data_IF_876270388230
#
_entry.id   IF_876270388230
#
_cell.length_a   1.000
_cell.length_b   1.000
_cell.length_c   1.000
_cell.angle_alpha   90.00
_cell.angle_beta   90.00
_cell.angle_gamma   90.00
#
_symmetry.space_group_name_H-M   'P 1'
#
loop_
_entity.id
_entity.type
_entity.pdbx_description
1 polymer ?
#
# COMPACT_ATOMS: atom_id res chain seq x y z
N UNK A 1 14.94 15.38 16.32
CA UNK A 1 14.73 15.98 15.26
C UNK A 1 13.83 17.16 14.92
N UNK A 2 14.05 18.22 14.30
CA UNK A 2 13.03 19.42 14.39
C UNK A 2 11.77 18.64 13.22
N UNK A 3 10.61 18.81 13.56
CA UNK A 3 9.53 18.95 12.81
C UNK A 3 9.53 19.10 11.58
N UNK A 4 9.78 20.37 11.05
CA UNK A 4 10.73 20.91 9.56
C UNK A 4 11.49 20.08 8.74
N UNK A 5 12.62 19.32 9.25
CA UNK A 5 13.43 18.27 8.93
C UNK A 5 12.87 16.96 8.56
N UNK A 6 11.68 16.73 9.42
CA UNK A 6 10.73 15.51 9.05
C UNK A 6 9.88 15.19 7.83
N UNK A 7 9.22 16.70 8.00
CA UNK A 7 8.53 16.73 6.86
C UNK A 7 9.01 17.25 5.69
N UNK A 8 9.66 17.95 5.90
CA UNK A 8 10.93 17.95 4.61
C UNK A 8 11.34 16.64 4.05
N UNK A 9 11.94 15.72 4.71
CA UNK A 9 12.21 14.57 4.48
C UNK A 9 11.15 13.71 3.61
N UNK A 10 10.05 13.56 4.39
CA UNK A 10 9.10 12.49 4.04
C UNK A 10 8.42 13.46 2.13
N UNK A 11 7.60 14.57 2.37
CA UNK A 11 7.75 15.51 1.36
C UNK A 11 8.36 15.38 0.33
N UNK A 12 9.91 15.49 0.26
CA UNK A 12 10.55 14.68 -0.55
C UNK A 12 10.87 13.87 -0.91
N UNK A 13 10.99 12.81 -0.39
CA UNK A 13 10.75 11.27 -0.34
C UNK A 13 9.28 11.13 -1.64
N UNK A 14 8.25 11.68 -1.19
CA UNK A 14 7.50 11.82 -1.88
C UNK A 14 7.11 12.27 -2.60
N UNK A 15 8.04 13.52 -2.93
CA UNK A 15 8.09 14.32 -4.60
C UNK A 15 8.10 13.26 -5.68
N UNK A 16 9.87 12.68 -4.96
CA UNK A 16 10.91 11.95 -5.91
C UNK A 16 9.73 10.75 -6.40
N UNK A 17 8.68 10.23 -5.52
CA UNK A 17 7.89 8.77 -5.66
C UNK A 17 6.96 9.37 -6.80
N UNK A 18 6.46 10.53 -6.60
CA UNK A 18 5.63 11.32 -7.56
C UNK A 18 5.87 11.49 -8.53
N UNK A 19 7.38 12.01 -8.98
CA UNK A 19 8.35 12.17 -10.61
C UNK A 19 8.26 10.97 -10.90
N UNK A 20 8.65 9.66 -10.46
CA UNK A 20 8.83 8.56 -11.29
C UNK A 20 8.02 8.21 -11.40
N UNK A 21 6.64 8.29 -11.00
CA UNK A 21 4.63 7.83 -10.97
C UNK A 21 4.77 8.42 -12.57
N UNK A 22 4.74 9.51 -12.39
CA UNK A 22 4.64 10.50 -13.58
C UNK A 22 5.69 9.96 -14.73
N UNK A 23 6.77 9.73 -14.92
CA UNK A 23 7.40 9.48 -15.79
C UNK A 23 6.99 8.39 -16.41
N UNK A 24 6.98 7.00 -15.25
CA UNK A 24 6.49 5.83 -16.12
C UNK A 24 4.94 6.11 -16.76
N UNK A 25 3.70 7.06 -16.13
CA UNK A 25 2.99 7.04 -16.81
C UNK A 25 2.83 7.75 -18.11
N UNK A 26 3.90 8.45 -18.14
CA UNK A 26 4.24 9.21 -19.36
C UNK A 26 5.10 8.39 -20.90
N UNK A 27 5.89 6.82 -19.83
CA UNK A 27 6.38 6.14 -20.75
C UNK A 27 5.50 5.30 -21.18
N UNK A 28 4.44 5.00 -20.08
CA UNK A 28 3.52 4.09 -20.84
C UNK A 28 2.22 4.47 -22.02
N UNK A 29 1.97 5.70 -21.80
CA UNK A 29 1.37 6.71 -22.84
C UNK A 29 1.58 6.61 -24.49
N UNK A 30 3.23 6.70 -24.33
CA UNK A 30 4.12 6.26 -25.51
C UNK A 30 4.01 5.30 -25.76
N UNK A 31 4.56 4.17 -25.04
CA UNK A 31 4.63 2.38 -25.51
C UNK A 31 3.03 1.85 -26.35
N UNK A 32 2.02 2.50 -25.04
CA UNK A 32 1.21 1.50 -25.20
C UNK A 32 -0.17 2.59 -25.68
N UNK A 33 -0.18 3.70 -26.09
CA UNK A 33 -0.99 4.48 -26.79
C UNK A 33 -2.24 4.68 -25.83
N UNK A 34 -3.61 5.29 -26.80
CA UNK A 34 -4.42 4.94 -26.29
C UNK A 34 -5.16 3.86 -26.77
N UNK A 35 -5.94 3.09 -25.93
CA UNK A 35 -6.75 1.54 -26.44
C UNK A 35 -6.91 0.56 -25.24
N UNK A 36 -7.40 -0.39 -25.83
CA UNK A 36 -7.95 -1.33 -24.54
C UNK A 36 -6.50 -2.10 -24.01
N UNK A 37 -5.60 -1.91 -24.05
CA UNK A 37 -4.12 -2.47 -23.69
C UNK A 37 -3.74 -1.51 -22.52
N UNK A 38 -3.91 -0.30 -23.02
CA UNK A 38 -3.33 0.64 -21.60
C UNK A 38 -4.53 0.96 -20.92
N UNK A 39 -5.89 0.34 -20.96
CA UNK A 39 -6.94 0.40 -20.23
C UNK A 39 -6.51 -0.97 -19.10
N UNK A 40 -6.30 -2.08 -19.61
CA UNK A 40 -6.33 -3.31 -19.10
C UNK A 40 -5.19 -3.24 -18.18
N UNK A 41 -4.16 -2.70 -18.26
CA UNK A 41 -2.62 -2.18 -17.68
C UNK A 41 -3.43 -1.30 -16.41
N UNK A 42 -3.91 -0.36 -17.00
CA UNK A 42 -4.43 0.79 -15.29
C UNK A 42 -5.21 -0.23 -14.50
N UNK A 43 -6.16 -1.01 -14.85
CA UNK A 43 -6.74 -1.91 -14.30
C UNK A 43 -5.94 -2.68 -13.26
N UNK A 44 -5.32 -2.94 -14.07
CA UNK A 44 -4.03 -4.05 -13.61
C UNK A 44 -3.44 -3.31 -12.21
N UNK A 45 -3.11 -2.03 -12.55
CA UNK A 45 -2.29 -1.37 -11.14
C UNK A 45 -2.74 -1.03 -10.44
N UNK A 46 -4.24 -0.43 -11.04
CA UNK A 46 -5.55 0.40 -10.05
C UNK A 46 -5.84 -0.69 -8.98
N UNK A 47 -6.79 -1.91 -9.12
CA UNK A 47 -7.52 -2.90 -7.96
C UNK A 47 -6.72 -3.39 -7.23
N UNK A 48 -5.33 -3.67 -7.20
CA UNK A 48 -4.43 -4.26 -6.32
C UNK A 48 -4.22 -2.75 -5.27
N UNK A 49 -4.09 -1.43 -5.93
CA UNK A 49 -3.57 -0.29 -4.83
C UNK A 49 -4.90 0.13 -4.29
N UNK A 50 -6.13 -0.27 -5.02
CA UNK A 50 -7.28 0.56 -3.79
C UNK A 50 -7.09 -0.58 -2.15
N UNK A 51 -6.49 -1.54 -2.72
CA UNK A 51 -7.00 -2.50 -1.14
C UNK A 51 -5.65 -2.65 -0.48
N UNK A 52 -4.38 -1.69 -1.57
CA UNK A 52 -2.82 -1.70 -0.43
C UNK A 52 -3.63 -0.10 0.45
N UNK A 53 -4.38 0.47 -0.35
CA UNK A 53 -4.73 2.00 0.06
C UNK A 53 -5.60 2.01 1.11
N UNK A 54 -6.80 0.64 1.02
CA UNK A 54 -7.89 0.45 2.16
C UNK A 54 -6.78 0.08 3.60
N UNK A 55 -6.69 -1.02 3.29
CA UNK A 55 -5.98 -2.09 4.53
C UNK A 55 -4.21 -1.27 4.77
N UNK A 56 -3.83 -0.75 4.57
CA UNK A 56 -2.25 -0.64 4.49
C UNK A 56 -1.75 0.77 4.72
N UNK A 57 -2.20 1.24 4.09
CA UNK A 57 -1.77 3.32 4.08
C UNK A 57 -2.38 3.90 5.08
N UNK A 58 -3.90 3.78 5.32
CA UNK A 58 -4.32 4.64 5.89
C UNK A 58 -5.05 4.24 7.01
N UNK A 59 -5.98 3.51 7.21
CA UNK A 59 -6.19 2.81 8.53
C UNK A 59 -5.80 2.38 9.44
N UNK A 60 -4.48 1.16 9.08
CA UNK A 60 -4.19 0.37 9.56
C UNK A 60 -2.10 1.32 10.37
N UNK A 61 -1.54 1.97 9.28
CA UNK A 61 -1.27 2.70 9.50
C UNK A 61 -1.32 4.16 11.37
N UNK A 62 -2.35 4.34 11.05
CA UNK A 62 -2.65 5.39 12.13
C UNK A 62 -3.50 5.03 13.65
N UNK A 63 -3.83 3.48 13.17
CA UNK A 63 -4.07 2.46 14.61
C UNK A 63 -3.10 2.18 15.06
N UNK A 64 -2.02 1.36 14.48
CA UNK A 64 -0.38 0.99 14.40
C UNK A 64 0.63 1.59 15.25
N UNK A 65 0.88 2.99 14.55
CA UNK A 65 2.26 3.58 14.89
C UNK A 65 1.63 3.96 16.38
N UNK A 66 0.68 4.34 16.73
CA UNK A 66 0.20 5.15 18.42
C UNK A 66 0.41 3.76 19.39
N UNK A 67 -0.18 2.87 18.85
CA UNK A 67 -0.64 1.52 19.69
C UNK A 67 1.12 0.94 20.01
N UNK A 68 1.90 0.92 18.67
CA UNK A 68 3.48 0.28 19.20
C UNK A 68 4.20 1.82 19.45
N UNK A 69 3.86 2.95 19.34
CA UNK A 69 4.91 3.62 20.31
C UNK A 69 4.30 4.00 21.92
N UNK A 70 3.01 3.47 21.95
CA UNK A 70 2.48 3.50 23.42
C UNK A 70 3.32 2.12 24.26
N UNK A 71 3.43 1.26 23.46
CA UNK A 71 3.96 -0.02 24.12
C UNK A 71 5.95 0.15 23.68
N UNK A 72 6.52 0.93 22.58
CA UNK A 72 7.45 1.01 23.28
C UNK A 72 7.77 2.21 24.52
N UNK A 73 6.77 2.68 24.82
CA UNK A 73 7.18 3.92 25.62
C UNK A 73 7.00 3.64 27.18
N UNK A 74 6.00 3.49 27.08
CA UNK A 74 5.54 2.53 28.66
C UNK A 74 6.07 1.30 29.52
N UNK A 75 7.05 0.51 28.77
CA UNK A 75 7.46 -0.53 29.07
C UNK A 75 9.18 -0.28 29.06
N UNK A 76 9.52 0.65 27.99
CA UNK A 76 11.04 1.07 28.13
C UNK A 76 11.26 -0.48 27.07
N UNK A 77 10.98 -1.45 26.93
CA UNK A 77 11.40 -3.04 26.13
C UNK A 77 11.07 -2.87 24.67
N UNK A 78 11.94 -2.70 24.02
CA UNK A 78 11.71 -2.97 22.46
C UNK A 78 11.12 -4.51 22.09
N UNK A 79 11.56 -5.62 23.35
CA UNK A 79 10.96 -6.72 22.69
C UNK A 79 9.34 -6.84 23.00
N UNK A 80 9.05 -6.00 24.13
CA UNK A 80 7.13 -6.02 24.02
C UNK A 80 6.25 -5.09 22.80
N UNK A 81 7.58 -4.09 21.76
CA UNK A 81 6.81 -3.59 21.43
C UNK A 81 6.88 -4.60 19.72
N UNK A 82 8.28 -5.26 19.69
CA UNK A 82 8.38 -6.05 19.22
C UNK A 82 7.56 -7.33 18.80
N UNK A 83 7.22 -8.14 20.12
CA UNK A 83 6.26 -9.07 19.82
C UNK A 83 5.17 -8.56 19.69
N UNK A 84 4.68 -7.23 19.80
CA UNK A 84 2.96 -7.07 19.30
C UNK A 84 3.12 -6.24 17.70
N UNK A 85 4.17 -6.63 17.39
CA UNK A 85 4.21 -6.36 15.73
C UNK A 85 4.82 -7.70 15.42
N UNK A 86 5.19 -8.57 15.74
CA UNK A 86 4.94 -9.90 15.46
C UNK A 86 3.56 -10.87 15.86
N UNK A 87 2.98 -10.49 16.46
CA UNK A 87 1.24 -11.09 16.76
C UNK A 87 0.59 -10.31 15.64
N UNK A 88 0.49 -8.63 15.72
CA UNK A 88 -0.32 -8.09 14.13
C UNK A 88 0.14 -8.77 12.78
N UNK A 89 1.74 -8.97 12.38
CA UNK A 89 2.01 -9.59 11.22
C UNK A 89 1.39 -11.10 11.39
N UNK A 90 1.09 -11.60 12.31
CA UNK A 90 1.17 -13.20 12.02
C UNK A 90 -0.65 -13.56 12.19
N UNK A 91 -1.08 -12.31 12.53
CA UNK A 91 -3.19 -12.22 11.82
C UNK A 91 -2.65 -11.53 10.32
N UNK A 92 -2.03 -10.55 10.05
CA UNK A 92 -2.02 -9.29 9.27
C UNK A 92 -1.86 -10.62 7.55
N UNK A 93 -0.48 -10.84 7.91
CA UNK A 93 -0.10 -11.83 6.87
C UNK A 93 -1.03 -12.83 6.17
N UNK A 94 -1.89 -13.84 7.15
CA UNK A 94 -2.50 -14.98 6.08
C UNK A 94 -3.49 -14.21 5.80
N UNK A 95 -3.99 -13.21 6.52
CA UNK A 95 -5.07 -12.61 6.23
C UNK A 95 -5.07 -12.28 4.79
N UNK A 96 -4.10 -11.47 4.27
CA UNK A 96 -3.84 -11.05 3.00
C UNK A 96 -3.37 -11.80 2.19
N UNK A 97 -2.89 -12.85 2.59
CA UNK A 97 -2.21 -14.29 1.66
C UNK A 97 -3.97 -14.68 1.46
N UNK A 98 -4.71 -15.42 2.07
CA UNK A 98 -5.90 -15.50 1.81
C UNK A 98 -6.92 -14.66 1.28
N UNK A 99 -7.12 -13.70 1.67
CA UNK A 99 -7.30 -12.51 0.88
C UNK A 99 -6.78 -12.19 -0.79
N UNK A 100 -5.73 -12.05 -1.09
CA UNK A 100 -5.35 -12.20 -2.52
C UNK A 100 -5.52 -13.14 -3.11
N UNK A 101 -5.20 -14.72 -2.11
CA UNK A 101 -5.83 -15.84 -2.94
C UNK A 101 -6.97 -16.02 -3.77
N UNK A 102 -8.21 -15.53 -3.06
CA UNK A 102 -9.89 -15.47 -2.96
C UNK A 102 -10.07 -14.33 -4.40
N UNK A 103 -9.23 -13.17 -4.14
CA UNK A 103 -9.30 -12.19 -5.37
C UNK A 103 -8.83 -12.57 -6.51
N UNK A 104 -7.52 -13.53 -6.84
CA UNK A 104 -7.21 -13.86 -7.88
C UNK A 104 -8.36 -15.10 -8.48
N UNK A 105 -8.70 -16.10 -7.35
CA UNK A 105 -9.72 -17.10 -8.07
C UNK A 105 -11.38 -16.07 -8.40
N UNK A 106 -11.21 -15.19 -7.89
CA UNK A 106 -12.62 -14.14 -8.18
C UNK A 106 -12.35 -13.06 -9.58
N UNK A 107 -10.89 -13.27 -9.72
CA UNK A 107 -10.54 -11.89 -11.29
C UNK A 107 -11.54 -12.71 -12.35
N UNK A 108 -11.69 -13.77 -12.58
CA UNK A 108 -12.63 -13.41 -13.89
C UNK A 108 -14.17 -13.06 -13.62
N UNK A 109 -14.53 -13.15 -12.78
CA UNK A 109 -15.85 -12.45 -12.34
C UNK A 109 -15.58 -10.74 -11.95
N UNK A 110 -14.46 -10.43 -11.72
CA UNK A 110 -14.65 -9.52 -11.29
C UNK A 110 -14.49 -8.55 -12.48
N UNK A 111 -13.72 -8.96 -13.40
CA UNK A 111 -13.17 -8.49 -14.72
C UNK A 111 -13.94 -8.47 -15.63
N UNK A 112 -15.39 -9.37 -15.43
CA UNK A 112 -16.85 -9.39 -16.09
C UNK A 112 -17.59 -8.21 -15.55
N UNK A 113 -17.00 -7.72 -14.59
CA UNK A 113 -17.67 -5.98 -13.96
C UNK A 113 -17.00 -4.75 -14.69
N UNK A 114 -15.78 -4.99 -14.89
CA UNK A 114 -14.69 -3.53 -15.33
C UNK A 114 -15.15 -3.73 -17.19
N UNK A 115 -14.85 -4.96 -17.37
CA UNK A 115 -14.51 -5.10 -18.86
C UNK A 115 -16.08 -5.02 -19.91
N UNK A 116 -17.14 -4.48 -19.44
CA UNK A 116 -18.44 -4.56 -20.27
C UNK A 116 -18.61 -3.14 -20.60
#
# INVERSE_FOLDING_TARGET
MSLVRNVGTIGGLTLVSRVFGFARDMLLARVLGAGGVADAWQLAFQLPNIFRRLFAEGAFSQAFVPLFNRRMKEDGDIDEARRFSEEVLAFLIPVLIMFSALALIAMPWIMGLFAS
#
